data_IF_556944234205
#
_entry.id   IF_556944234205
#
_cell.length_a   1.000
_cell.length_b   1.000
_cell.length_c   1.000
_cell.angle_alpha   90.00
_cell.angle_beta   90.00
_cell.angle_gamma   90.00
#
_symmetry.space_group_name_H-M   'P 1'
#
loop_
_entity.id
_entity.type
_entity.pdbx_description
1 polymer ?
#
# COMPACT_ATOMS: atom_id res chain seq x y z
N UNK A 1 -24.35 -38.30 6.55
CA UNK A 1 -23.76 -36.96 6.35
C UNK A 1 -22.68 -36.81 6.30
N UNK A 2 -22.28 -36.08 4.56
CA UNK A 2 -20.81 -36.11 3.80
C UNK A 2 -20.00 -35.33 4.20
N UNK A 3 -19.13 -35.46 3.89
CA UNK A 3 -18.08 -34.18 4.82
C UNK A 3 -18.28 -33.46 3.23
N UNK A 4 -18.46 -32.11 3.66
CA UNK A 4 -18.42 -31.04 2.90
C UNK A 4 -16.87 -30.44 2.29
N UNK A 5 -16.69 -30.54 1.00
CA UNK A 5 -15.96 -30.43 0.02
C UNK A 5 -15.19 -29.14 0.37
N UNK A 6 -13.65 -28.96 0.13
CA UNK A 6 -12.89 -27.98 0.23
C UNK A 6 -12.90 -26.81 -0.73
N UNK A 7 -13.61 -26.84 -1.26
CA UNK A 7 -14.74 -25.89 -2.21
C UNK A 7 -15.73 -24.90 -1.69
N UNK A 8 -16.21 -25.36 -0.56
CA UNK A 8 -17.59 -24.87 0.25
C UNK A 8 -17.22 -24.04 1.03
N UNK A 9 -16.01 -24.23 1.40
CA UNK A 9 -15.46 -22.86 2.56
C UNK A 9 -14.86 -21.63 1.76
N UNK A 10 -16.32 -20.90 1.10
CA UNK A 10 -17.04 -20.21 0.22
C UNK A 10 -15.41 -19.07 1.24
N UNK A 11 -14.63 -18.13 0.72
CA UNK A 11 -13.59 -17.22 1.72
C UNK A 11 -14.86 -16.23 1.92
N UNK A 12 -14.85 -16.52 3.54
CA UNK A 12 -15.86 -15.83 4.32
C UNK A 12 -14.95 -14.25 4.36
N UNK A 13 -15.47 -13.19 3.90
CA UNK A 13 -15.02 -11.99 4.04
C UNK A 13 -14.84 -11.70 5.38
N UNK A 14 -13.81 -11.13 5.61
CA UNK A 14 -14.00 -10.22 7.16
C UNK A 14 -14.62 -9.53 6.94
N UNK A 15 -15.63 -9.67 8.33
CA UNK A 15 -17.00 -8.02 8.09
C UNK A 15 -15.56 -7.15 8.88
N UNK A 16 -15.19 -6.10 8.02
CA UNK A 16 -14.54 -5.03 8.30
C UNK A 16 -15.93 -4.04 8.77
N UNK A 17 -15.56 -3.68 10.03
CA UNK A 17 -16.56 -2.55 11.20
C UNK A 17 -17.04 -1.81 9.76
N UNK A 18 -18.26 -1.51 10.15
CA UNK A 18 -18.64 0.13 9.04
C UNK A 18 -18.43 1.03 9.38
N UNK A 19 -18.45 1.92 8.69
CA UNK A 19 -18.36 3.70 8.87
C UNK A 19 -19.16 4.17 9.70
N UNK A 20 -20.39 3.38 10.47
CA UNK A 20 -21.26 3.88 11.45
C UNK A 20 -22.35 4.43 10.26
N UNK A 21 -22.49 5.59 9.80
CA UNK A 21 -23.68 6.42 9.53
C UNK A 21 -23.36 6.34 8.19
N UNK A 22 -21.72 6.04 7.39
CA UNK A 22 -21.41 6.44 6.14
C UNK A 22 -22.35 4.97 5.39
N UNK A 23 -23.18 5.88 4.71
CA UNK A 23 -23.49 5.12 3.24
C UNK A 23 -23.02 5.50 2.11
N UNK A 24 -23.18 6.46 1.56
CA UNK A 24 -22.54 6.98 0.33
C UNK A 24 -21.17 7.69 0.72
N UNK A 25 -20.20 7.82 -0.18
CA UNK A 25 -18.98 8.30 -0.29
C UNK A 25 -18.96 8.76 -2.01
N UNK A 26 -18.79 10.18 -1.63
CA UNK A 26 -18.50 10.50 -2.85
C UNK A 26 -16.82 10.83 -3.20
N UNK A 27 -16.38 10.82 -4.21
CA UNK A 27 -14.93 10.75 -4.61
C UNK A 27 -14.76 12.43 -5.87
N UNK A 28 -14.11 13.83 -5.16
CA UNK A 28 -13.69 14.35 -6.16
C UNK A 28 -12.31 13.63 -6.80
N UNK A 29 -12.31 13.83 -8.53
CA UNK A 29 -11.30 13.71 -8.63
C UNK A 29 -10.78 11.75 -8.90
N UNK A 30 -11.95 11.26 -8.89
CA UNK A 30 -11.96 9.71 -9.22
C UNK A 30 -11.24 8.33 -10.04
N UNK A 31 -10.77 9.23 -11.01
CA UNK A 31 -10.11 8.78 -12.09
C UNK A 31 -8.75 8.95 -11.29
N UNK A 32 -8.24 9.32 -10.77
CA UNK A 32 -6.48 9.43 -10.29
C UNK A 32 -6.35 8.14 -9.70
N UNK A 33 -4.64 8.19 -10.11
CA UNK A 33 -4.10 6.48 -9.40
C UNK A 33 -4.69 5.92 -8.43
N UNK A 34 -4.58 6.93 -7.47
CA UNK A 34 -4.55 6.26 -6.09
C UNK A 34 -6.15 6.32 -5.44
N UNK A 35 -6.78 7.02 -6.02
CA UNK A 35 -8.47 7.38 -6.19
C UNK A 35 -9.39 6.27 -6.35
N UNK A 36 -9.16 5.84 -7.73
CA UNK A 36 -10.19 4.79 -8.02
C UNK A 36 -10.00 3.39 -7.68
N UNK A 37 -8.62 2.95 -6.65
CA UNK A 37 -8.54 1.60 -6.37
C UNK A 37 -9.26 1.66 -4.81
N UNK A 38 -9.23 3.08 -4.24
CA UNK A 38 -9.39 2.95 -2.28
C UNK A 38 -11.14 3.00 -2.98
N UNK A 39 -12.04 3.94 -4.00
CA UNK A 39 -13.18 4.07 -4.31
C UNK A 39 -13.97 2.04 -4.96
N UNK A 40 -13.18 1.43 -5.59
CA UNK A 40 -13.83 -0.17 -6.03
C UNK A 40 -13.20 -0.77 -4.50
N UNK A 41 -12.59 -1.07 -3.59
CA UNK A 41 -12.51 -1.24 -2.46
C UNK A 41 -13.52 -1.11 -1.69
N UNK A 42 -14.10 0.37 -1.61
CA UNK A 42 -15.32 0.50 -0.76
C UNK A 42 -16.24 0.09 -1.69
N UNK A 43 -16.85 0.47 -2.66
CA UNK A 43 -17.57 -0.42 -3.45
C UNK A 43 -18.00 -1.74 -3.60
N UNK A 44 -16.69 -2.56 -3.07
CA UNK A 44 -16.56 -4.30 -3.27
C UNK A 44 -17.48 -4.66 -1.70
N UNK A 45 -17.31 -3.39 -0.66
CA UNK A 45 -17.30 -3.73 0.76
C UNK A 45 -18.97 -2.78 0.94
N UNK A 46 -19.51 -2.80 -0.39
CA UNK A 46 -20.98 -2.60 -0.10
C UNK A 46 -21.21 -1.50 0.49
N UNK A 47 -20.87 -0.38 0.13
CA UNK A 47 -20.59 1.28 0.24
C UNK A 47 -21.18 1.66 -1.34
N UNK A 48 -22.16 2.58 -0.91
CA UNK A 48 -22.55 3.47 -2.46
C UNK A 48 -21.25 4.34 -2.69
N UNK A 49 -20.92 4.32 -3.59
CA UNK A 49 -19.78 5.17 -3.97
C UNK A 49 -19.68 5.93 -5.73
N UNK A 50 -20.12 7.52 -5.51
CA UNK A 50 -20.50 8.15 -6.31
C UNK A 50 -19.04 8.91 -6.94
N UNK A 51 -18.21 9.86 -7.54
CA UNK A 51 -17.50 10.60 -7.93
C UNK A 51 -17.48 11.20 -9.23
N UNK A 52 -16.89 12.49 -9.24
CA UNK A 52 -16.44 13.24 -10.39
C UNK A 52 -15.15 13.29 -10.82
N UNK A 53 -14.79 13.55 -11.87
CA UNK A 53 -13.84 14.18 -12.37
C UNK A 53 -13.89 14.74 -13.38
N UNK A 54 -12.81 16.12 -13.79
CA UNK A 54 -12.87 17.29 -14.76
C UNK A 54 -12.64 16.35 -16.33
N UNK A 55 -12.49 15.35 -16.61
CA UNK A 55 -12.42 14.88 -18.05
C UNK A 55 -12.26 13.38 -17.74
N UNK A 56 -13.41 12.76 -18.88
CA UNK A 56 -13.38 11.25 -18.86
C UNK A 56 -12.38 10.84 -19.47
N UNK A 57 -12.22 9.70 -18.75
CA UNK A 57 -10.87 8.47 -19.45
C UNK A 57 -11.28 7.58 -19.42
N UNK A 58 -9.99 6.62 -19.28
CA UNK A 58 -10.26 4.48 -19.63
C UNK A 58 -10.99 4.19 -18.49
N UNK A 59 -10.48 4.85 -17.35
CA UNK A 59 -10.48 4.52 -15.67
C UNK A 59 -11.86 4.76 -15.18
N UNK A 60 -11.99 6.20 -15.53
CA UNK A 60 -13.79 6.44 -15.19
C UNK A 60 -14.43 5.55 -16.04
N UNK A 61 -14.48 5.21 -17.70
CA UNK A 61 -15.25 4.27 -17.88
C UNK A 61 -14.92 3.13 -17.22
N UNK A 62 -13.93 2.46 -16.49
CA UNK A 62 -13.82 1.24 -15.95
C UNK A 62 -14.67 0.94 -14.74
N UNK A 63 -14.51 2.28 -13.94
CA UNK A 63 -15.37 2.35 -12.57
C UNK A 63 -16.61 2.54 -12.89
N UNK A 64 -17.01 3.26 -13.84
CA UNK A 64 -18.86 3.22 -14.57
C UNK A 64 -19.25 1.62 -14.87
N UNK A 65 -18.33 0.68 -15.31
CA UNK A 65 -18.66 -0.64 -15.62
C UNK A 65 -18.70 -1.55 -13.86
N UNK A 66 -17.41 -1.49 -13.48
CA UNK A 66 -17.95 -1.76 -12.01
C UNK A 66 -18.85 -0.98 -11.48
N UNK A 67 -19.86 -0.40 -11.95
CA UNK A 67 -21.04 0.29 -11.19
C UNK A 67 -20.99 1.42 -10.30
N UNK A 68 -19.73 1.82 -10.46
CA UNK A 68 -19.76 3.53 -9.72
C UNK A 68 -20.52 4.77 -10.63
N UNK A 69 -20.94 5.17 -10.13
CA UNK A 69 -21.14 6.53 -10.78
C UNK A 69 -20.55 7.42 -10.96
N UNK A 70 -19.85 7.93 -12.13
CA UNK A 70 -19.22 9.19 -12.47
C UNK A 70 -19.80 9.97 -12.59
N UNK A 71 -19.74 11.47 -12.39
CA UNK A 71 -20.10 12.50 -13.01
C UNK A 71 -18.45 13.27 -13.66
N UNK A 72 -19.17 13.46 -14.83
CA UNK A 72 -18.00 14.63 -15.55
C UNK A 72 -17.88 15.84 -15.60
N UNK A 73 -16.92 16.34 -15.10
CA UNK A 73 -17.06 17.92 -14.86
C UNK A 73 -17.19 17.96 -12.83
N UNK A 74 -17.04 18.97 -12.11
CA UNK A 74 -17.63 19.02 -10.88
C UNK A 74 -18.21 20.22 -10.70
N UNK A 75 -20.07 19.85 -10.26
CA UNK A 75 -20.60 20.60 -9.32
C UNK A 75 -21.40 20.68 -8.23
N UNK A 76 -22.03 21.41 -7.67
CA UNK A 76 -22.69 21.25 -6.20
C UNK A 76 -23.89 20.41 -5.96
N UNK A 77 -24.59 19.64 -7.29
CA UNK A 77 -25.20 18.44 -7.57
C UNK A 77 -24.91 17.08 -7.40
N UNK A 78 -23.67 17.26 -7.48
CA UNK A 78 -22.87 16.07 -8.05
C UNK A 78 -23.23 15.14 -6.46
N UNK A 79 -22.55 16.29 -5.16
CA UNK A 79 -22.41 15.93 -4.31
C UNK A 79 -23.78 15.10 -3.18
N UNK A 80 -24.75 15.24 -3.74
CA UNK A 80 -26.03 15.06 -3.37
C UNK A 80 -26.52 13.86 -2.90
N UNK A 81 -26.70 13.68 -1.32
CA UNK A 81 -27.10 12.34 -0.84
C UNK A 81 -25.56 11.71 -0.35
N UNK A 82 -24.13 12.24 -0.51
CA UNK A 82 -22.92 11.75 -0.04
C UNK A 82 -23.26 12.20 1.69
N UNK A 83 -22.66 10.91 2.14
CA UNK A 83 -22.28 11.28 3.88
C UNK A 83 -20.63 11.30 4.05
N UNK A 84 -19.84 11.43 2.77
CA UNK A 84 -18.67 11.72 3.14
C UNK A 84 -17.78 12.21 1.73
N UNK A 85 -16.99 13.33 1.50
CA UNK A 85 -16.55 13.21 0.07
C UNK A 85 -14.67 13.27 0.88
N UNK A 86 -14.21 12.77 -0.20
CA UNK A 86 -12.85 12.15 -0.66
C UNK A 86 -12.07 13.15 -1.31
N UNK A 87 -11.58 13.76 -1.12
CA UNK A 87 -10.67 14.44 -2.39
C UNK A 87 -9.34 13.98 -2.09
N UNK A 88 -8.90 13.98 -3.48
CA UNK A 88 -7.18 14.23 -3.90
C UNK A 88 -6.67 15.30 -3.65
N UNK A 89 -4.95 15.49 -3.22
CA UNK A 89 -4.57 16.84 -2.77
C UNK A 89 -4.26 17.85 -3.73
N UNK A 90 -4.63 17.22 -5.15
CA UNK A 90 -4.70 17.76 -6.89
C UNK A 90 -5.93 18.97 -7.18
N UNK A 91 -6.87 18.70 -5.84
CA UNK A 91 -8.02 19.33 -6.06
C UNK A 91 -8.14 20.91 -5.22
N UNK A 92 -8.26 22.09 -6.01
CA UNK A 92 -8.37 23.29 -5.28
C UNK A 92 -9.38 23.69 -4.53
N UNK A 93 -9.40 24.02 -3.31
CA UNK A 93 -10.40 24.42 -2.42
C UNK A 93 -11.35 25.00 -2.72
N UNK A 94 -11.24 26.03 -3.98
CA UNK A 94 -12.30 26.33 -4.36
C UNK A 94 -13.58 25.48 -5.33
N UNK A 95 -13.03 24.54 -5.53
CA UNK A 95 -14.15 23.29 -5.89
C UNK A 95 -15.79 23.51 -5.87
N UNK A 96 -16.51 23.53 -6.63
CA UNK A 96 -18.08 24.01 -6.05
C UNK A 96 -18.10 22.44 -5.32
N UNK A 97 -17.95 21.53 -5.24
CA UNK A 97 -17.70 20.08 -4.55
C UNK A 97 -17.74 20.50 -3.12
N UNK A 98 -16.46 20.94 -2.93
CA UNK A 98 -15.97 21.37 -2.02
C UNK A 98 -16.53 22.10 -0.69
N UNK A 99 -17.10 23.70 -1.55
CA UNK A 99 -17.91 24.37 -1.41
C UNK A 99 -18.92 24.07 -0.58
N UNK A 100 -20.44 23.13 -1.32
CA UNK A 100 -21.16 22.77 -1.53
C UNK A 100 -21.33 21.79 -0.04
N UNK A 101 -20.03 20.96 0.05
CA UNK A 101 -19.81 19.75 1.32
C UNK A 101 -19.25 20.33 2.58
N UNK A 102 -19.15 21.79 2.48
CA UNK A 102 -18.65 22.80 3.87
C UNK A 102 -20.30 23.29 3.95
N UNK A 103 -21.06 24.25 3.30
CA UNK A 103 -22.43 24.03 3.42
C UNK A 103 -23.18 23.25 4.02
N UNK A 104 -23.11 22.22 3.54
CA UNK A 104 -23.98 21.26 3.84
C UNK A 104 -23.34 20.34 5.22
N UNK A 105 -22.17 20.71 5.59
CA UNK A 105 -20.87 20.02 6.86
C UNK A 105 -21.27 18.62 6.38
N UNK A 106 -21.33 18.28 5.15
CA UNK A 106 -20.76 17.13 4.67
C UNK A 106 -19.32 16.71 5.11
N UNK A 107 -18.53 15.67 5.92
CA UNK A 107 -17.20 16.04 6.34
C UNK A 107 -16.83 15.64 4.42
N UNK A 108 -15.50 15.96 4.53
CA UNK A 108 -14.68 16.16 3.54
C UNK A 108 -13.16 15.55 3.86
N UNK A 109 -12.90 14.44 3.68
CA UNK A 109 -11.88 13.34 4.01
C UNK A 109 -10.80 13.97 2.94
N UNK A 110 -9.38 13.91 3.19
CA UNK A 110 -8.31 13.39 2.06
C UNK A 110 -8.24 12.06 1.51
N UNK A 111 -7.97 11.73 0.70
CA UNK A 111 -7.37 10.18 -0.41
C UNK A 111 -6.99 9.22 1.20
N UNK A 112 -5.51 10.03 1.85
CA UNK A 112 -5.28 9.20 2.72
C UNK A 112 -5.62 9.07 3.75
N UNK A 113 -6.55 9.71 4.40
CA UNK A 113 -7.16 9.47 5.44
C UNK A 113 -8.25 8.29 5.25
N UNK A 114 -8.97 8.52 4.20
CA UNK A 114 -9.58 7.38 3.72
C UNK A 114 -9.00 5.83 3.45
N UNK A 115 -7.96 5.67 2.85
CA UNK A 115 -7.02 4.64 3.33
C UNK A 115 -6.53 3.94 4.45
N UNK A 116 -6.24 5.12 5.34
CA UNK A 116 -6.16 4.80 6.96
C UNK A 116 -7.29 4.14 7.48
N UNK A 117 -8.49 4.71 6.91
CA UNK A 117 -9.80 4.51 7.44
C UNK A 117 -9.73 2.64 7.14
N UNK A 118 -9.61 2.63 6.09
CA UNK A 118 -9.60 0.88 5.27
C UNK A 118 -8.23 0.41 6.09
N UNK A 119 -7.73 0.83 6.45
CA UNK A 119 -6.42 0.41 7.22
C UNK A 119 -6.73 -0.06 8.99
N UNK A 120 -7.64 0.45 9.86
CA UNK A 120 -8.15 0.69 10.68
C UNK A 120 -7.79 -0.54 11.20
N UNK A 121 -8.89 -1.31 10.52
CA UNK A 121 -9.47 -2.76 10.85
C UNK A 121 -8.77 -3.94 10.45
N UNK A 122 -7.62 -4.13 9.83
CA UNK A 122 -7.02 -4.70 8.88
C UNK A 122 -5.44 -5.19 9.64
N UNK A 123 -4.74 -6.02 9.03
CA UNK A 123 -3.26 -5.85 9.21
C UNK A 123 -2.62 -5.48 8.51
N UNK A 124 -2.76 -3.84 8.12
CA UNK A 124 -2.34 -2.67 7.37
C UNK A 124 -0.55 -3.19 7.31
N UNK A 125 -0.39 -3.38 5.84
CA UNK A 125 1.29 -3.21 5.82
C UNK A 125 1.71 -2.16 4.32
N UNK A 126 2.08 -1.41 4.85
CA UNK A 126 2.63 -0.17 4.16
C UNK A 126 3.79 0.28 3.85
N UNK A 127 4.21 0.17 2.13
CA UNK A 127 5.49 0.28 1.70
C UNK A 127 5.56 1.93 1.68
N UNK A 128 6.75 2.38 2.12
CA UNK A 128 7.14 3.61 1.60
C UNK A 128 8.41 4.08 1.30
N UNK A 129 8.81 5.09 0.72
CA UNK A 129 10.12 5.33 0.44
C UNK A 129 10.51 5.99 -1.10
N UNK A 130 11.71 6.62 -1.14
CA UNK A 130 11.50 7.55 -2.53
C UNK A 130 11.14 6.53 -4.59
N UNK A 131 12.11 5.63 -3.82
CA UNK A 131 11.36 4.80 -5.12
C UNK A 131 11.38 3.21 -4.70
N UNK A 132 10.63 2.55 -5.86
CA UNK A 132 10.63 1.00 -5.93
C UNK A 132 9.46 0.46 -4.79
N UNK A 133 8.18 1.38 -4.21
CA UNK A 133 7.05 1.62 -3.95
C UNK A 133 6.44 0.33 -4.40
N UNK A 134 5.99 0.99 -5.75
CA UNK A 134 4.95 0.28 -6.24
C UNK A 134 5.69 -1.39 -6.31
N UNK A 135 7.00 -1.67 -7.15
CA UNK A 135 7.45 -2.68 -7.30
C UNK A 135 7.75 -3.54 -5.72
N UNK A 136 7.71 -2.87 -5.21
CA UNK A 136 7.84 -3.93 -3.71
C UNK A 136 6.08 -3.81 -3.04
N UNK A 137 5.60 -3.46 -3.12
CA UNK A 137 3.84 -3.16 -2.65
C UNK A 137 3.12 -5.04 -3.45
N UNK A 138 3.54 -4.52 -4.75
CA UNK A 138 3.23 -5.57 -6.03
C UNK A 138 3.96 -6.88 -5.70
N UNK A 139 5.36 -7.16 -5.40
CA UNK A 139 5.75 -8.20 -4.69
C UNK A 139 5.38 -8.71 -3.29
N UNK A 140 5.26 -7.80 -2.38
CA UNK A 140 4.43 -8.82 -1.13
C UNK A 140 3.01 -9.04 -0.91
N UNK A 141 2.03 -8.13 -2.01
CA UNK A 141 0.86 -8.46 -2.57
C UNK A 141 0.64 -9.75 -3.25
N UNK A 142 1.65 -10.32 -4.45
CA UNK A 142 1.74 -11.65 -4.76
C UNK A 142 2.26 -12.72 -3.88
N UNK A 143 3.11 -12.64 -3.26
CA UNK A 143 3.87 -13.36 -2.00
C UNK A 143 2.49 -14.01 -1.01
N UNK A 144 1.80 -12.89 -0.32
CA UNK A 144 0.62 -13.25 0.25
C UNK A 144 -0.27 -13.98 -0.53
N UNK A 145 -0.62 -13.83 -1.69
CA UNK A 145 -1.50 -14.25 -2.58
C UNK A 145 -1.05 -15.77 -2.78
N UNK A 146 0.10 -16.23 -3.11
CA UNK A 146 0.37 -17.12 -3.33
C UNK A 146 0.45 -18.26 -2.41
N UNK A 147 0.13 -17.65 -0.55
CA UNK A 147 0.51 -18.32 0.72
C UNK A 147 -0.67 -18.02 0.89
N UNK A 148 -1.83 -18.42 -0.12
CA UNK A 148 -3.47 -18.20 0.02
C UNK A 148 -4.20 -17.48 0.75
N UNK A 149 -3.43 -16.00 1.21
CA UNK A 149 -3.57 -15.09 2.25
C UNK A 149 -4.78 -14.05 1.86
N UNK A 150 -5.08 -14.25 0.46
CA UNK A 150 -5.90 -13.09 -0.50
C UNK A 150 -6.03 -11.86 0.06
N UNK A 151 -5.10 -10.64 0.15
CA UNK A 151 -4.68 -9.44 0.72
C UNK A 151 -5.79 -8.60 -0.04
N UNK A 152 -6.26 -7.38 0.58
CA UNK A 152 -6.55 -6.12 0.04
C UNK A 152 -5.76 -5.75 -0.45
N UNK A 153 -5.63 -4.80 -1.35
CA UNK A 153 -4.38 -4.52 -2.26
C UNK A 153 -4.75 -3.13 -2.76
N UNK A 154 -3.83 -2.00 -2.36
CA UNK A 154 -4.10 -0.43 -3.22
C UNK A 154 -2.47 0.17 -3.31
N UNK A 155 -2.49 -0.25 -4.76
CA UNK A 155 -1.03 0.08 -5.61
C UNK A 155 -1.24 1.33 -6.76
N UNK A 156 -0.37 1.88 -6.16
CA UNK A 156 -0.06 3.33 -7.16
C UNK A 156 0.28 2.80 -9.18
N UNK A 157 0.54 1.90 -8.98
CA UNK A 157 0.40 1.10 -10.83
C UNK A 157 -0.63 -0.05 -10.80
N UNK A 158 -0.40 -0.46 -11.94
CA UNK A 158 -0.84 -2.02 -11.94
C UNK A 158 -0.46 -2.85 -11.61
N UNK A 159 -0.92 -4.15 -10.68
CA UNK A 159 -0.42 -4.91 -10.61
C UNK A 159 -0.26 -5.97 -11.57
N UNK A 160 0.48 -6.33 -12.40
CA UNK A 160 1.05 -7.45 -13.54
C UNK A 160 0.10 -8.51 -13.49
N UNK A 161 0.14 -9.03 -12.58
CA UNK A 161 -0.67 -10.95 -12.57
C UNK A 161 -2.32 -10.74 -12.68
N UNK A 162 -2.91 -9.05 -12.17
CA UNK A 162 -4.46 -9.28 -12.40
C UNK A 162 -4.63 -7.60 -13.38
N UNK A 163 -3.63 -7.05 -13.77
CA UNK A 163 -3.91 -5.99 -14.55
C UNK A 163 -4.86 -4.92 -13.67
N UNK A 164 -4.84 -4.55 -12.51
CA UNK A 164 -5.68 -3.55 -11.74
C UNK A 164 -5.31 -3.06 -10.76
N UNK A 165 -5.04 -2.18 -10.47
CA UNK A 165 -4.42 -1.37 -8.63
C UNK A 165 -4.96 -1.53 -7.69
N UNK A 166 -5.70 -2.18 -7.83
CA UNK A 166 -6.40 -2.60 -6.45
C UNK A 166 -7.28 -3.57 -6.38
N UNK A 167 -7.93 -4.38 -5.51
CA UNK A 167 -8.67 -5.20 -5.25
C UNK A 167 -9.05 -5.65 -3.41
N UNK A 168 -10.38 -5.60 -3.06
CA UNK A 168 -11.06 -6.26 -2.10
C UNK A 168 -10.69 -7.75 -2.06
N UNK A 169 -9.60 -8.42 -0.74
CA UNK A 169 -9.36 -9.64 -0.71
C UNK A 169 -10.56 -9.73 0.76
N UNK A 170 -10.21 -11.50 0.64
CA UNK A 170 -10.58 -12.01 1.75
C UNK A 170 -10.01 -12.11 3.31
N UNK A 171 -8.85 -11.58 3.53
CA UNK A 171 -8.20 -11.91 4.34
C UNK A 171 -7.85 -10.66 5.25
N UNK A 172 -7.67 -10.53 6.47
CA UNK A 172 -7.29 -9.75 7.18
C UNK A 172 -6.69 -8.24 6.62
N UNK A 173 -5.46 -9.03 5.81
CA UNK A 173 -4.12 -8.36 5.54
C UNK A 173 -4.65 -6.78 4.30
N UNK A 174 -4.19 -5.72 3.95
CA UNK A 174 -4.10 -4.38 3.34
C UNK A 174 -2.71 -4.18 3.48
N UNK A 175 -2.72 -4.44 1.63
CA UNK A 175 -1.09 -4.08 1.18
C UNK A 175 -1.11 -2.54 0.71
N UNK A 176 -0.88 -1.80 1.04
CA UNK A 176 -0.55 -0.26 0.46
C UNK A 176 0.74 0.61 0.53
N UNK A 177 0.58 1.31 -0.58
CA UNK A 177 1.62 2.02 -0.82
C UNK A 177 1.39 3.54 0.29
N UNK A 178 2.32 4.17 0.67
CA UNK A 178 2.37 5.09 1.38
C UNK A 178 3.46 6.18 1.10
N UNK A 179 2.55 7.41 0.50
CA UNK A 179 3.15 8.79 -0.35
C UNK A 179 3.75 9.52 0.75
N UNK A 180 4.95 9.69 0.48
CA UNK A 180 5.56 10.62 1.21
C UNK A 180 5.79 12.13 0.29
N UNK A 181 5.53 11.84 -1.00
CA UNK A 181 5.96 13.21 -1.43
C UNK A 181 4.86 14.59 -1.33
N UNK A 182 3.52 14.04 -0.39
CA UNK A 182 2.94 15.30 -0.19
C UNK A 182 2.60 14.97 1.93
N UNK A 183 3.48 14.32 2.12
CA UNK A 183 3.24 13.96 3.43
C UNK A 183 2.19 12.92 4.13
N UNK A 184 1.14 12.23 2.85
CA UNK A 184 0.16 12.40 3.53
C UNK A 184 0.29 10.73 3.87
N UNK A 185 1.43 10.30 4.04
CA UNK A 185 1.59 8.90 4.01
C UNK A 185 1.70 8.78 5.78
N UNK A 186 1.63 10.03 6.79
CA UNK A 186 1.57 10.38 8.17
C UNK A 186 -0.10 9.76 8.59
N UNK A 187 -0.80 9.86 7.96
CA UNK A 187 -2.35 9.62 8.01
C UNK A 187 -2.36 8.13 8.08
N UNK A 188 -1.67 7.07 7.70
CA UNK A 188 -1.83 6.08 7.88
C UNK A 188 -1.35 5.29 9.08
N UNK A 189 -1.59 4.11 9.54
CA UNK A 189 -1.80 3.55 10.63
C UNK A 189 -1.74 1.54 10.78
N UNK A 190 0.13 2.15 10.23
CA UNK A 190 0.13 0.59 9.81
C UNK A 190 0.73 -0.52 10.66
N UNK A 191 0.47 -2.01 10.75
CA UNK A 191 0.67 -2.78 11.98
C UNK A 191 2.13 -3.22 11.07
N UNK A 192 2.93 -2.86 10.04
CA UNK A 192 3.81 -3.31 9.63
C UNK A 192 4.66 -2.31 8.21
N UNK A 193 5.54 -1.76 8.44
CA UNK A 193 5.67 -0.94 6.94
C UNK A 193 7.52 -1.59 6.25
N UNK A 194 7.60 -0.89 5.13
CA UNK A 194 8.96 -1.21 4.88
C UNK A 194 8.77 0.43 4.39
N UNK A 195 10.36 0.92 4.31
CA UNK A 195 10.94 1.60 3.68
C UNK A 195 12.14 1.50 2.71
N UNK A 196 12.09 1.33 1.28
CA UNK A 196 12.61 1.25 0.83
C UNK A 196 13.69 2.12 0.72
N UNK A 197 14.05 3.43 0.57
CA UNK A 197 15.06 4.23 0.45
C UNK A 197 14.70 5.78 0.85
N UNK A 198 15.11 6.34 1.28
CA UNK A 198 14.76 8.21 1.49
C UNK A 198 15.99 8.91 0.72
N UNK A 199 15.43 9.81 -0.55
CA UNK A 199 16.31 10.43 -1.37
C UNK A 199 15.72 11.72 -1.37
N UNK A 200 16.46 12.96 -1.60
CA UNK A 200 15.86 14.18 -2.12
C UNK A 200 15.28 14.82 -3.20
N UNK A 201 13.81 13.76 -2.87
CA UNK A 201 12.95 14.19 -4.26
C UNK A 201 11.84 15.11 -3.37
N UNK A 202 10.89 15.65 -4.19
CA UNK A 202 9.67 15.97 -3.93
C UNK A 202 9.91 17.14 -2.48
N UNK A 203 10.80 17.74 -2.82
CA UNK A 203 11.17 18.59 -1.49
C UNK A 203 10.70 19.65 -1.69
N UNK A 204 9.55 20.37 -2.35
CA UNK A 204 8.96 21.67 -1.93
C UNK A 204 7.65 21.07 -0.64
N UNK A 205 7.15 20.05 -0.35
CA UNK A 205 6.49 19.72 0.69
C UNK A 205 6.80 19.54 2.04
N UNK A 206 8.46 19.27 2.28
CA UNK A 206 9.26 19.98 3.09
C UNK A 206 10.36 21.35 3.74
N UNK A 207 9.51 21.87 2.48
CA UNK A 207 10.32 23.24 2.48
C UNK A 207 12.09 23.28 2.31
N UNK A 208 12.04 22.09 1.39
CA UNK A 208 13.49 22.02 0.62
C UNK A 208 14.80 21.51 2.09
N UNK A 209 13.84 21.13 2.93
CA UNK A 209 14.57 20.68 3.95
C UNK A 209 14.27 18.76 4.25
N UNK A 210 15.87 18.60 3.80
CA UNK A 210 15.81 17.08 4.01
C UNK A 210 16.04 16.29 5.01
N UNK A 211 16.04 17.13 6.28
CA UNK A 211 16.09 16.64 8.10
C UNK A 211 14.79 16.42 8.07
N UNK A 212 13.82 17.56 7.49
CA UNK A 212 11.99 17.34 7.66
C UNK A 212 11.91 16.21 7.15
N UNK A 213 12.30 15.92 6.19
CA UNK A 213 11.67 14.32 5.24
C UNK A 213 12.30 13.84 6.07
N UNK A 214 13.13 13.37 6.45
CA UNK A 214 13.65 12.18 7.64
C UNK A 214 12.74 11.84 8.56
N UNK A 215 12.99 13.47 9.48
CA UNK A 215 11.75 13.18 10.56
C UNK A 215 10.02 12.75 10.27
N UNK A 216 9.55 13.15 9.10
CA UNK A 216 8.48 12.52 8.57
C UNK A 216 8.45 11.12 9.02
N UNK A 217 9.79 10.31 7.81
CA UNK A 217 9.65 9.30 7.93
C UNK A 217 10.16 8.60 9.24
N UNK A 218 10.48 9.23 10.08
CA UNK A 218 10.99 9.10 11.60
C UNK A 218 9.23 8.69 12.11
N UNK A 219 8.37 9.84 11.79
CA UNK A 219 7.08 9.97 12.78
C UNK A 219 6.01 8.67 12.20
N UNK A 220 6.02 8.69 10.63
CA UNK A 220 5.38 7.55 10.18
C UNK A 220 5.60 6.38 10.50
N UNK A 221 7.15 5.78 10.91
CA UNK A 221 7.17 4.91 11.92
C UNK A 221 7.06 4.27 13.22
N UNK A 222 6.82 5.60 13.64
CA UNK A 222 6.17 5.84 14.58
C UNK A 222 4.79 5.57 14.85
N UNK A 223 4.13 6.09 13.84
CA UNK A 223 2.80 5.49 13.79
C UNK A 223 2.35 3.54 13.66
N UNK A 224 2.68 2.67 13.54
CA UNK A 224 3.23 1.63 13.96
C UNK A 224 2.54 1.41 15.65
N UNK A 225 1.94 0.53 15.88
CA UNK A 225 2.07 -0.11 17.23
C UNK A 225 3.55 -0.37 17.77
N UNK A 226 3.64 -0.77 19.41
CA UNK A 226 5.12 -0.76 19.53
C UNK A 226 5.66 -2.62 19.67
N UNK A 227 3.88 -3.56 19.28
CA UNK A 227 4.93 -4.20 18.61
C UNK A 227 5.11 -5.06 16.94
N UNK A 228 4.84 -3.59 16.01
CA UNK A 228 4.64 -3.39 14.79
C UNK A 228 6.20 -3.48 14.26
N UNK A 229 5.95 -4.17 13.05
CA UNK A 229 7.81 -4.39 12.54
C UNK A 229 7.55 -3.42 11.04
N UNK A 230 9.23 -2.63 11.88
CA UNK A 230 10.15 -1.82 10.56
C UNK A 230 11.00 -2.96 9.42
N UNK A 231 10.55 -2.95 7.99
CA UNK A 231 11.46 -3.68 7.20
C UNK A 231 12.05 -2.43 6.37
N UNK A 232 13.39 -2.50 6.60
CA UNK A 232 14.48 -1.13 6.37
C UNK A 232 15.63 -1.71 5.45
N UNK A 233 15.77 -0.52 4.48
CA UNK A 233 17.07 -0.91 3.41
C UNK A 233 17.98 -0.70 4.48
N UNK A 234 19.03 -1.41 5.43
CA UNK A 234 20.46 -0.83 5.73
C UNK A 234 21.39 -0.60 4.92
N UNK A 235 21.55 -0.73 3.00
CA UNK A 235 21.96 -0.20 1.69
C UNK A 235 21.79 1.30 2.26
N UNK A 236 21.24 2.02 2.66
CA UNK A 236 20.65 3.36 2.27
C UNK A 236 21.37 4.09 3.44
N UNK A 237 22.21 5.22 3.21
CA UNK A 237 22.79 5.67 4.45
C UNK A 237 21.61 6.40 5.08
N UNK A 238 20.98 7.17 4.29
CA UNK A 238 19.69 8.11 5.41
C UNK A 238 18.98 7.13 6.04
N UNK A 239 18.42 5.88 5.79
CA UNK A 239 18.29 5.00 6.67
C UNK A 239 18.95 4.80 7.90
N UNK A 240 19.84 4.28 7.51
CA UNK A 240 21.14 4.06 8.57
C UNK A 240 21.02 5.16 9.11
N UNK A 241 21.49 6.71 9.08
CA UNK A 241 21.36 7.79 9.89
C UNK A 241 20.05 8.09 10.89
N UNK A 242 18.81 7.67 10.09
CA UNK A 242 17.49 7.65 11.09
C UNK A 242 17.07 6.26 12.04
N UNK A 243 17.90 5.53 12.14
CA UNK A 243 17.60 3.96 12.97
C UNK A 243 17.85 3.99 14.17
N UNK A 244 18.72 5.17 15.10
CA UNK A 244 18.96 4.77 16.29
C UNK A 244 17.50 5.90 16.68
N UNK A 245 16.94 6.42 15.85
CA UNK A 245 15.70 7.33 16.33
C UNK A 245 14.34 6.55 16.33
N UNK A 246 14.57 5.44 15.77
CA UNK A 246 13.39 4.42 15.52
C UNK A 246 12.93 3.28 16.91
N UNK A 247 11.99 3.95 17.46
CA UNK A 247 11.70 2.96 18.75
C UNK A 247 10.62 2.17 18.99
N UNK A 248 10.74 1.07 17.75
CA UNK A 248 9.90 -0.06 17.16
C UNK A 248 10.97 -1.36 16.56
N UNK A 249 10.12 -2.41 16.35
CA UNK A 249 10.86 -3.86 16.06
C UNK A 249 11.43 -3.19 14.62
N UNK A 250 12.51 -3.58 14.07
CA UNK A 250 13.41 -3.51 13.08
C UNK A 250 13.56 -5.07 12.32
N UNK A 251 13.67 -4.78 11.24
CA UNK A 251 14.12 -6.45 10.07
C UNK A 251 14.71 -5.25 8.97
N UNK A 252 16.50 -5.50 9.22
CA UNK A 252 16.84 -4.53 8.33
C UNK A 252 17.34 -6.20 7.17
N UNK A 253 17.56 -5.46 6.31
CA UNK A 253 17.50 -5.78 4.80
C UNK A 253 18.38 -5.37 3.65
N UNK A 254 19.54 -5.86 2.89
CA UNK A 254 20.08 -5.46 1.86
C UNK A 254 21.19 -6.48 1.55
N UNK A 255 22.49 -6.05 1.07
CA UNK A 255 23.56 -6.58 0.74
C UNK A 255 24.70 -6.74 1.27
N UNK A 256 24.68 -5.45 2.43
CA UNK A 256 25.69 -5.07 3.64
C UNK A 256 25.43 -6.49 4.47
N UNK A 257 26.62 -6.75 5.03
CA UNK A 257 26.81 -7.84 5.90
C UNK A 257 25.78 -7.81 7.57
N UNK A 258 25.68 -7.01 7.99
CA UNK A 258 24.52 -6.74 8.73
C UNK A 258 23.39 -6.35 8.69
N UNK A 259 23.01 -7.25 7.27
CA UNK A 259 21.83 -7.00 7.33
C UNK A 259 21.11 -8.56 7.63
N UNK A 260 19.90 -8.54 8.29
CA UNK A 260 19.47 -9.77 8.66
C UNK A 260 18.30 -10.56 7.60
N UNK A 261 17.96 -9.69 6.44
CA UNK A 261 17.91 -10.24 4.95
C UNK A 261 18.64 -9.98 4.20
N UNK A 262 19.85 -10.69 3.90
CA UNK A 262 20.72 -10.26 2.72
C UNK A 262 20.86 -11.06 1.67
N UNK A 263 21.13 -10.89 0.32
CA UNK A 263 21.18 -11.49 -0.67
C UNK A 263 22.77 -11.27 -0.85
N UNK A 264 22.93 -12.61 -1.21
CA UNK A 264 24.56 -13.13 -1.93
C UNK A 264 24.34 -14.09 -3.09
N UNK A 265 25.45 -13.80 -3.73
CA UNK A 265 25.87 -14.88 -5.07
C UNK A 265 25.01 -13.83 -5.75
N UNK A 266 24.57 -12.98 -5.74
CA UNK A 266 23.70 -11.95 -6.80
C UNK A 266 24.53 -11.75 -8.18
N UNK A 267 23.82 -12.87 -9.38
CA UNK A 267 23.85 -12.90 -10.81
C UNK A 267 22.93 -12.58 -11.53
N UNK A 268 23.01 -11.32 -13.24
CA UNK A 268 22.10 -11.88 -13.88
C UNK A 268 22.19 -12.48 -14.82
N UNK A 269 21.12 -12.98 -15.34
CA UNK A 269 21.11 -14.21 -15.61
C UNK A 269 19.46 -14.47 -16.74
N UNK A 270 19.83 -14.08 -18.19
CA UNK A 270 18.60 -13.78 -19.32
C UNK A 270 17.82 -12.84 -18.57
N UNK A 271 17.92 -11.97 -18.31
CA UNK A 271 16.97 -10.49 -17.69
C UNK A 271 16.42 -11.34 -16.49
N UNK A 272 16.71 -12.08 -16.06
CA UNK A 272 16.44 -12.56 -14.26
C UNK A 272 17.50 -12.27 -13.60
N UNK A 273 17.31 -11.82 -12.15
CA UNK A 273 17.83 -11.72 -10.89
C UNK A 273 18.42 -13.10 -10.36
N UNK A 274 19.37 -13.95 -9.95
CA UNK A 274 19.69 -15.06 -9.37
C UNK A 274 20.50 -15.16 -8.03
N UNK A 275 19.80 -14.90 -7.02
CA UNK A 275 20.33 -14.59 -5.70
C UNK A 275 20.24 -15.65 -4.49
N UNK A 276 20.81 -16.25 -3.75
CA UNK A 276 20.82 -16.41 -2.55
C UNK A 276 20.26 -15.85 -1.40
N UNK A 277 19.50 -15.97 -0.33
CA UNK A 277 19.01 -14.91 0.42
C UNK A 277 19.18 -15.90 1.68
N UNK A 278 20.41 -14.66 2.85
CA UNK A 278 20.40 -15.06 4.12
C UNK A 278 19.84 -14.88 4.98
N UNK A 279 18.90 -15.51 5.87
CA UNK A 279 17.71 -15.03 6.86
C UNK A 279 18.24 -15.38 8.00
N UNK A 280 17.66 -14.19 9.27
CA UNK A 280 17.79 -14.29 10.81
C UNK A 280 16.57 -13.37 10.90
N UNK A 281 15.65 -14.35 11.32
CA UNK A 281 14.71 -14.03 13.03
C UNK A 281 15.17 -14.68 14.23
N UNK A 282 15.85 -13.92 14.72
CA UNK A 282 16.23 -14.37 15.77
C UNK A 282 17.51 -15.75 16.24
N UNK A 283 17.20 -16.50 15.01
CA UNK A 283 17.90 -17.41 14.74
C UNK A 283 17.87 -17.03 13.16
N UNK A 284 19.51 -17.99 13.05
CA UNK A 284 19.62 -18.34 11.10
C UNK A 284 18.56 -19.25 11.00
N UNK A 285 17.81 -19.10 9.82
CA UNK A 285 16.91 -20.00 9.33
C UNK A 285 17.77 -20.52 7.85
N UNK A 286 17.04 -21.42 6.86
CA UNK A 286 17.80 -21.69 6.21
C UNK A 286 17.76 -21.09 5.00
N UNK A 287 18.84 -20.90 4.31
CA UNK A 287 19.71 -19.98 3.10
C UNK A 287 18.06 -20.34 2.18
N UNK A 288 17.64 -19.43 1.20
CA UNK A 288 16.64 -19.31 0.40
C UNK A 288 16.87 -19.03 -1.47
N UNK A 289 17.24 -19.28 -2.37
CA UNK A 289 17.63 -19.30 -3.15
C UNK A 289 16.58 -19.10 -4.19
N UNK A 290 16.47 -17.85 -4.99
CA UNK A 290 15.98 -17.15 -5.68
C UNK A 290 16.23 -16.86 -7.16
N UNK A 291 15.08 -16.84 -7.65
CA UNK A 291 15.47 -16.38 -9.45
C UNK A 291 13.80 -15.53 -9.37
N UNK A 292 14.39 -14.11 -9.47
CA UNK A 292 13.59 -13.23 -9.43
C UNK A 292 13.27 -12.50 -11.17
N UNK A 293 12.01 -12.73 -11.44
CA UNK A 293 11.99 -12.00 -13.13
C UNK A 293 12.04 -11.05 -13.13
N UNK A 294 12.74 -9.97 -12.62
CA UNK A 294 12.74 -8.60 -12.85
C UNK A 294 14.14 -8.41 -12.68
N UNK A 295 14.95 -7.84 -13.74
CA UNK A 295 16.08 -7.53 -13.93
C UNK A 295 16.55 -5.89 -13.05
N UNK A 296 17.94 -6.23 -12.61
CA UNK A 296 18.57 -4.80 -11.93
C UNK A 296 18.77 -5.15 -10.20
N UNK A 297 19.88 -4.88 -9.73
CA UNK A 297 19.84 -4.95 -8.29
C UNK A 297 18.96 -4.00 -7.42
N UNK A 298 18.41 -3.20 -7.61
CA UNK A 298 17.24 -2.68 -7.41
C UNK A 298 16.12 -3.32 -6.81
N UNK A 299 15.88 -3.99 -7.99
CA UNK A 299 15.01 -4.95 -7.75
C UNK A 299 15.13 -6.32 -6.99
N UNK A 300 16.15 -6.52 -6.89
CA UNK A 300 16.91 -7.48 -5.59
C UNK A 300 16.77 -6.93 -3.96
N UNK A 301 16.89 -5.41 -4.56
CA UNK A 301 17.05 -4.44 -3.41
C UNK A 301 14.85 -5.13 -2.44
N UNK A 302 14.22 -4.55 -3.51
CA UNK A 302 12.61 -4.41 -3.49
C UNK A 302 12.36 -5.89 -3.25
N UNK A 303 12.54 -7.10 -3.75
CA UNK A 303 12.32 -8.41 -2.97
C UNK A 303 12.84 -8.82 -1.87
N UNK A 304 14.12 -8.41 -1.25
CA UNK A 304 14.57 -8.60 -0.38
C UNK A 304 13.69 -7.88 0.86
N UNK A 305 12.70 -6.70 0.61
CA UNK A 305 11.89 -6.07 1.70
C UNK A 305 10.99 -7.02 2.16
N UNK A 306 10.53 -6.89 0.39
CA UNK A 306 9.14 -8.07 0.33
C UNK A 306 9.39 -9.59 1.52
N UNK A 307 10.21 -10.35 0.89
CA UNK A 307 10.83 -11.04 1.69
C UNK A 307 11.26 -11.03 3.38
N UNK A 308 11.66 -9.79 3.81
CA UNK A 308 11.77 -9.35 5.00
C UNK A 308 9.87 -9.51 5.64
N UNK A 309 8.88 -8.95 5.22
CA UNK A 309 7.68 -9.03 5.75
C UNK A 309 7.08 -10.69 5.25
N UNK A 310 7.16 -11.48 4.67
CA UNK A 310 7.17 -12.87 4.32
C UNK A 310 7.96 -13.71 5.82
N UNK A 311 8.96 -13.61 6.04
CA UNK A 311 9.88 -14.37 7.72
C UNK A 311 8.54 -13.48 8.55
N UNK A 312 8.64 -12.33 8.88
CA UNK A 312 7.68 -11.64 9.65
C UNK A 312 5.77 -12.39 9.98
N UNK A 313 5.53 -12.48 8.78
CA UNK A 313 4.42 -13.45 8.43
C UNK A 313 4.35 -14.86 8.75
N UNK A 314 5.27 -14.93 8.21
CA UNK A 314 5.54 -16.82 8.24
C UNK A 314 4.97 -17.67 6.73
N UNK A 315 5.24 -16.64 6.18
CA UNK A 315 5.28 -17.11 4.73
C UNK A 315 5.78 -18.18 4.11
N UNK A 316 5.60 -19.42 3.74
CA UNK A 316 6.45 -20.15 3.26
C UNK A 316 7.52 -20.10 2.14
N UNK A 317 8.20 -20.82 2.44
CA UNK A 317 9.80 -20.49 1.28
C UNK A 317 9.36 -20.53 -0.27
N UNK A 318 8.31 -21.85 -0.43
CA UNK A 318 7.77 -21.91 -1.82
C UNK A 318 6.79 -21.26 -2.59
N UNK A 319 5.65 -20.27 -1.72
CA UNK A 319 5.20 -19.06 -2.14
C UNK A 319 6.16 -18.28 -2.36
N UNK A 320 6.92 -17.35 -1.50
CA UNK A 320 7.84 -16.85 -1.99
C UNK A 320 8.45 -16.78 -3.24
N UNK A 321 9.12 -17.98 -3.63
CA UNK A 321 9.72 -18.17 -4.79
C UNK A 321 8.96 -18.44 -5.95
N UNK A 322 7.29 -18.81 -5.72
CA UNK A 322 6.38 -18.59 -7.10
C UNK A 322 5.86 -17.38 -7.48
N UNK A 323 6.31 -16.54 -5.97
CA UNK A 323 5.38 -14.82 -6.27
C UNK A 323 6.97 -14.15 -7.32
N UNK A 324 7.93 -14.72 -6.94
CA UNK A 324 9.32 -13.65 -7.94
C UNK A 324 9.87 -14.47 -8.98
#
# INVERSE_FOLDING_TARGET
>A
MSPSTPADQAKKLIKVPEMRRIKHIHFIGIGGAGMCGIAEVLKNQGYKVSGSDIKASKTTAQLEENGIKVYIGHTAENIQGANVIVVSTAIDAENPEIKAAIETRTPVVRRAEMLGELMRYRHGIAVAGTHGKTTTTSLVTCMLAEENLDPTYVIGGLLNRTGVNAALGASRFIVAEADESDASFLHLQPMATIVTNIDADHMDTYGHDFGRLKGAFIEFLHKMPFYGTAVVCVDDPSIREILPQIARPITSYGFSEDAQVRAVNVRAVGGQMHFTVQRKNGTQMPDLDVVLNLPGNHNVLNALAAIGIAVELGVADVAVQQAL
#
